data_IF_924453330048
#
_entry.id   IF_924453330048
#
_cell.length_a   1.000
_cell.length_b   1.000
_cell.length_c   1.000
_cell.angle_alpha   90.00
_cell.angle_beta   90.00
_cell.angle_gamma   90.00
#
_symmetry.space_group_name_H-M   'P 1'
#
loop_
_entity.id
_entity.type
_entity.pdbx_description
1 polymer ?
#
# COMPACT_ATOMS: atom_id res chain seq x y z
N UNK A 1 32.00 -17.88 -57.16
CA UNK A 1 32.41 -16.78 -56.85
C UNK A 1 31.07 -15.74 -56.59
N UNK A 2 30.37 -15.54 -55.96
CA UNK A 2 29.35 -14.22 -55.47
C UNK A 2 29.40 -13.47 -56.46
N UNK A 3 28.44 -12.50 -56.52
CA UNK A 3 28.17 -11.12 -55.61
C UNK A 3 26.44 -11.06 -55.44
N UNK A 4 27.07 -10.33 -54.11
CA UNK A 4 25.36 -9.98 -53.81
C UNK A 4 24.65 -8.97 -54.12
N UNK A 5 23.33 -8.55 -54.08
CA UNK A 5 22.49 -8.27 -53.32
C UNK A 5 20.81 -7.71 -53.72
N UNK A 6 19.77 -7.02 -52.98
CA UNK A 6 19.57 -6.85 -51.67
C UNK A 6 18.41 -7.49 -51.28
N UNK A 7 17.90 -6.85 -49.58
CA UNK A 7 16.80 -7.22 -48.80
C UNK A 7 15.36 -6.53 -49.62
N UNK A 8 14.53 -7.13 -49.37
CA UNK A 8 13.23 -6.51 -49.12
C UNK A 8 12.09 -6.99 -47.72
N UNK A 9 12.05 -6.77 -47.02
CA UNK A 9 11.13 -6.40 -45.91
C UNK A 9 9.46 -7.12 -45.80
N UNK A 10 9.73 -7.94 -45.39
CA UNK A 10 7.86 -8.11 -44.40
C UNK A 10 8.10 -7.83 -43.33
N UNK A 11 7.70 -6.76 -42.72
CA UNK A 11 7.02 -6.29 -41.14
C UNK A 11 6.06 -7.00 -41.03
N UNK A 12 5.36 -7.50 -40.18
CA UNK A 12 4.27 -7.83 -39.62
C UNK A 12 3.97 -8.05 -38.06
N UNK A 13 3.91 -6.67 -37.52
CA UNK A 13 3.62 -6.18 -36.29
C UNK A 13 1.64 -6.76 -36.47
N UNK A 14 0.95 -7.33 -36.16
CA UNK A 14 1.10 -7.14 -34.19
C UNK A 14 0.31 -7.75 -33.68
N UNK A 15 0.48 -8.20 -31.96
CA UNK A 15 -0.73 -8.10 -31.18
C UNK A 15 0.13 -7.71 -30.00
N UNK A 16 -0.10 -6.49 -29.41
CA UNK A 16 0.31 -5.79 -28.61
C UNK A 16 0.22 -6.49 -26.83
N UNK A 17 1.27 -7.07 -26.30
CA UNK A 17 1.85 -7.85 -24.98
C UNK A 17 2.47 -6.50 -24.14
N UNK A 18 1.42 -6.39 -22.86
CA UNK A 18 2.16 -5.33 -22.20
C UNK A 18 3.57 -5.87 -22.08
N UNK A 19 4.73 -4.60 -21.46
CA UNK A 19 5.75 -5.07 -21.71
C UNK A 19 6.59 -5.61 -20.75
N UNK A 20 7.47 -6.56 -20.88
CA UNK A 20 7.95 -7.53 -19.76
C UNK A 20 8.20 -7.45 -18.96
N UNK A 21 8.84 -6.03 -18.52
CA UNK A 21 9.10 -5.49 -17.09
C UNK A 21 7.70 -5.77 -16.24
N UNK A 22 6.52 -5.19 -16.78
CA UNK A 22 5.23 -4.89 -16.09
C UNK A 22 4.58 -6.19 -16.42
N UNK A 23 5.02 -7.36 -16.97
CA UNK A 23 4.20 -8.71 -16.66
C UNK A 23 5.00 -9.47 -15.93
N UNK A 24 6.34 -9.00 -15.79
CA UNK A 24 6.93 -9.57 -14.62
C UNK A 24 6.75 -8.97 -13.27
N UNK A 25 6.64 -7.89 -12.90
CA UNK A 25 6.18 -7.53 -12.25
C UNK A 25 4.74 -7.97 -11.56
N UNK A 26 3.85 -8.26 -12.78
CA UNK A 26 2.56 -8.61 -12.45
C UNK A 26 2.40 -9.86 -11.41
N UNK A 27 3.54 -10.84 -12.23
CA UNK A 27 3.74 -12.34 -12.26
C UNK A 27 4.07 -12.26 -10.40
N UNK A 28 4.95 -11.39 -10.06
CA UNK A 28 5.27 -11.38 -8.78
C UNK A 28 4.47 -10.70 -7.75
N UNK A 29 3.79 -10.22 -8.17
CA UNK A 29 2.99 -9.21 -7.51
C UNK A 29 1.60 -10.95 -6.82
N UNK A 30 1.01 -11.22 -7.92
CA UNK A 30 0.38 -12.28 -7.88
C UNK A 30 0.58 -13.43 -6.53
N UNK A 31 2.10 -13.82 -7.16
CA UNK A 31 2.87 -15.04 -6.16
C UNK A 31 2.70 -14.04 -4.74
N UNK A 32 3.06 -13.42 -4.45
CA UNK A 32 3.20 -12.38 -3.38
C UNK A 32 1.67 -12.28 -2.40
N UNK A 33 0.66 -11.98 -3.61
CA UNK A 33 -0.79 -11.99 -2.51
C UNK A 33 -0.65 -13.51 -1.99
N UNK A 34 -0.71 -14.28 -2.58
CA UNK A 34 -1.16 -15.84 -2.01
C UNK A 34 0.01 -16.04 -1.74
N UNK A 35 0.92 -15.77 -0.88
CA UNK A 35 1.46 -16.41 -0.11
C UNK A 35 1.19 -15.12 1.68
N UNK A 36 1.02 -13.66 0.85
CA UNK A 36 0.49 -13.23 2.12
C UNK A 36 -1.09 -13.55 2.42
N UNK A 37 -2.13 -14.05 1.66
CA UNK A 37 -3.11 -14.75 2.25
C UNK A 37 -2.68 -15.96 2.79
N UNK A 38 -2.37 -16.66 2.26
CA UNK A 38 -1.59 -18.33 2.88
C UNK A 38 -1.14 -17.95 3.97
N UNK A 39 -0.02 -16.72 5.07
CA UNK A 39 0.51 -16.63 6.00
C UNK A 39 -0.41 -15.74 7.07
N UNK A 40 -1.55 -15.45 6.29
CA UNK A 40 -2.60 -14.93 7.40
C UNK A 40 -3.40 -15.74 7.63
N UNK A 41 -4.76 -16.66 6.97
CA UNK A 41 -4.77 -17.59 7.33
C UNK A 41 -4.55 -19.03 8.13
N UNK A 42 -2.75 -19.18 8.12
CA UNK A 42 -1.97 -19.77 9.00
C UNK A 42 -2.03 -18.89 10.54
N UNK A 43 -2.54 -17.74 10.12
CA UNK A 43 -2.11 -16.69 11.66
C UNK A 43 -0.87 -16.20 11.79
N UNK A 44 -0.29 -16.34 10.86
CA UNK A 44 1.25 -16.13 10.79
C UNK A 44 1.36 -14.37 10.67
N UNK A 45 1.05 -13.74 11.06
CA UNK A 45 0.92 -12.13 10.74
C UNK A 45 2.16 -10.69 10.69
N UNK A 46 3.12 -11.70 11.49
CA UNK A 46 4.60 -11.02 11.56
C UNK A 46 5.22 -11.33 10.38
N UNK A 47 5.38 -12.60 9.85
CA UNK A 47 5.73 -12.79 8.71
C UNK A 47 4.77 -12.40 7.21
N UNK A 48 3.69 -12.51 7.97
CA UNK A 48 3.31 -11.50 6.52
C UNK A 48 4.01 -10.10 6.07
N UNK A 49 3.78 -9.30 7.18
CA UNK A 49 4.44 -7.91 7.38
C UNK A 49 5.62 -7.75 6.65
N UNK A 50 6.49 -9.02 7.09
CA UNK A 50 8.04 -8.81 6.38
C UNK A 50 8.16 -9.21 5.16
N UNK A 51 6.92 -9.80 4.47
CA UNK A 51 7.19 -9.78 3.11
C UNK A 51 6.70 -8.57 2.71
N UNK A 52 6.28 -8.31 2.87
CA UNK A 52 5.59 -6.09 2.78
C UNK A 52 6.40 -5.40 2.62
N UNK A 53 7.75 -5.59 4.09
CA UNK A 53 8.38 -4.70 4.33
C UNK A 53 10.00 -5.05 3.57
N UNK A 54 9.65 -5.96 2.93
CA UNK A 54 10.80 -6.40 1.78
C UNK A 54 10.93 -5.79 0.28
N UNK A 55 9.09 -5.70 -0.33
CA UNK A 55 8.98 -5.76 -1.42
C UNK A 55 9.31 -4.34 -2.08
N UNK A 56 9.80 -4.54 -3.69
CA UNK A 56 10.20 -3.46 -4.47
C UNK A 56 9.41 -2.53 -4.51
N UNK A 57 9.06 -0.91 -4.83
CA UNK A 57 8.11 -0.08 -4.90
C UNK A 57 6.99 -0.53 -5.99
N UNK A 58 7.31 -1.02 -7.34
CA UNK A 58 7.10 -1.71 -8.57
C UNK A 58 5.70 -2.58 -8.07
N UNK A 59 6.29 -3.51 -7.39
CA UNK A 59 5.48 -4.70 -6.90
C UNK A 59 4.68 -4.69 -6.09
N UNK A 60 5.30 -3.53 -4.87
CA UNK A 60 4.30 -3.15 -3.31
C UNK A 60 3.28 -2.33 -4.13
N UNK A 61 3.32 -1.75 -5.15
CA UNK A 61 1.86 -0.82 -5.89
C UNK A 61 1.18 -1.81 -6.66
N UNK A 62 0.91 -3.12 -7.16
CA UNK A 62 0.54 -4.02 -7.87
C UNK A 62 -0.20 -5.05 -6.37
N UNK A 63 0.98 -5.04 -5.59
CA UNK A 63 -0.22 -5.52 -4.54
C UNK A 63 -0.78 -5.23 -3.55
N UNK A 64 -0.39 -3.71 -3.44
CA UNK A 64 -1.58 -2.88 -2.57
C UNK A 64 -3.02 -2.74 -3.31
N UNK A 65 -3.07 -2.60 -4.44
CA UNK A 65 -4.31 -2.80 -4.95
C UNK A 65 -5.42 -4.22 -5.02
N UNK A 66 -4.45 -5.30 -5.16
CA UNK A 66 -5.08 -6.84 -5.12
C UNK A 66 -5.61 -7.11 -3.90
N UNK A 67 -5.04 -6.15 -2.72
CA UNK A 67 -5.09 -7.16 -1.31
C UNK A 67 -6.85 -6.62 -0.71
N UNK A 68 -6.92 -7.55 0.15
CA UNK A 68 -8.29 -7.15 0.61
C UNK A 68 -8.59 -6.45 2.49
N UNK A 69 -8.01 -5.38 1.95
CA UNK A 69 -7.40 -4.60 3.31
C UNK A 69 -8.56 -4.73 4.71
N UNK A 70 -9.97 -4.68 3.97
CA UNK A 70 -10.81 -4.49 4.97
C UNK A 70 -11.13 -5.77 5.88
N UNK A 71 -10.46 -6.98 5.36
CA UNK A 71 -10.17 -8.46 6.20
C UNK A 71 -9.54 -8.06 7.01
N UNK A 72 -8.15 -7.85 7.01
CA UNK A 72 -6.93 -7.22 7.92
C UNK A 72 -7.38 -6.47 8.99
N UNK A 73 -8.31 -5.54 8.77
CA UNK A 73 -8.75 -4.44 9.83
C UNK A 73 -9.94 -4.82 10.46
N UNK A 74 -11.02 -5.77 9.74
CA UNK A 74 -11.64 -6.56 10.82
C UNK A 74 -11.29 -7.66 11.70
N UNK A 75 -10.04 -8.31 11.66
CA UNK A 75 -9.19 -8.88 12.29
C UNK A 75 -7.94 -8.28 13.34
N UNK A 76 -8.33 -6.99 13.40
CA UNK A 76 -7.51 -6.24 14.56
C UNK A 76 -8.09 -7.11 16.30
N UNK A 77 -7.03 -7.40 16.89
CA UNK A 77 -5.77 -6.74 16.93
C UNK A 77 -4.54 -7.95 16.29
N UNK A 78 -4.69 -8.88 15.99
CA UNK A 78 -3.79 -10.00 15.49
C UNK A 78 -3.28 -9.41 14.48
N UNK A 79 -4.22 -8.63 13.23
CA UNK A 79 -3.42 -8.20 12.08
C UNK A 79 -2.96 -6.71 12.04
N UNK A 80 -2.54 -6.44 13.29
CA UNK A 80 -1.86 -4.91 13.40
C UNK A 80 -0.16 -4.97 12.46
N UNK A 81 0.60 -5.92 12.94
CA UNK A 81 1.89 -6.22 11.93
C UNK A 81 2.11 -5.73 10.71
N UNK A 82 0.45 -6.39 10.07
CA UNK A 82 0.74 -6.07 8.13
C UNK A 82 0.27 -4.86 8.17
N UNK A 83 -0.82 -4.23 9.04
CA UNK A 83 -1.35 -3.04 8.64
C UNK A 83 -0.18 -1.85 9.03
N UNK A 84 0.58 -1.86 9.76
CA UNK A 84 1.91 -1.18 10.47
C UNK A 84 2.73 -1.46 9.25
N UNK A 85 3.40 -2.83 8.69
CA UNK A 85 4.14 -3.13 7.33
C UNK A 85 3.21 -2.18 6.26
N UNK A 86 2.03 -2.03 5.73
CA UNK A 86 1.38 -1.50 4.53
C UNK A 86 1.68 0.13 4.97
N UNK A 87 1.02 0.48 5.73
CA UNK A 87 1.39 1.70 6.28
C UNK A 87 2.23 2.74 6.04
N UNK A 88 3.59 2.23 7.21
CA UNK A 88 4.75 2.19 6.54
C UNK A 88 5.69 2.17 5.32
N UNK A 89 5.20 1.25 4.55
CA UNK A 89 5.64 0.92 3.16
C UNK A 89 5.02 2.45 2.16
N UNK A 90 3.37 2.36 2.22
CA UNK A 90 3.20 4.16 1.44
C UNK A 90 3.60 5.02 2.25
N UNK A 91 4.05 5.29 3.59
CA UNK A 91 4.47 6.20 3.66
C UNK A 91 6.02 6.91 3.11
N UNK A 92 6.89 5.44 3.00
CA UNK A 92 8.27 5.69 2.64
C UNK A 92 7.87 6.27 1.39
N UNK A 93 7.21 4.93 0.59
CA UNK A 93 6.98 5.20 -1.19
C UNK A 93 6.87 6.40 -1.75
N UNK A 94 6.67 7.83 -1.14
CA UNK A 94 6.51 9.25 -1.36
C UNK A 94 5.10 9.53 -1.86
N UNK A 95 5.23 10.62 -2.43
CA UNK A 95 3.70 11.71 -1.84
C UNK A 95 2.78 10.86 -2.96
N UNK A 96 2.86 10.49 -4.24
CA UNK A 96 2.03 9.57 -5.41
C UNK A 96 1.10 8.73 -4.58
N UNK A 97 2.16 7.61 -4.01
CA UNK A 97 1.99 6.23 -3.12
C UNK A 97 0.86 6.39 -2.10
N UNK A 98 1.72 7.86 -1.21
CA UNK A 98 0.40 8.25 -0.18
C UNK A 98 -0.74 8.65 -0.33
N UNK A 99 -0.84 9.43 -1.09
CA UNK A 99 -2.20 9.81 -1.83
C UNK A 99 -2.97 8.82 -2.40
N UNK A 100 -2.53 7.86 -2.79
CA UNK A 100 -3.55 6.79 -3.41
C UNK A 100 -3.52 6.34 -2.83
N UNK A 101 -2.56 4.94 -1.60
CA UNK A 101 -2.56 3.85 -0.88
C UNK A 101 -3.25 4.48 0.32
N UNK A 102 -3.45 5.53 1.08
CA UNK A 102 -4.56 6.01 1.88
C UNK A 102 -6.55 5.85 1.75
N UNK A 103 -6.56 5.61 0.36
CA UNK A 103 -7.50 5.10 -0.42
C UNK A 103 -7.83 3.97 -0.25
N UNK A 104 -7.23 3.15 -0.62
CA UNK A 104 -7.18 1.41 -0.54
C UNK A 104 -7.44 0.64 0.81
N UNK A 105 -6.40 1.72 2.06
CA UNK A 105 -6.27 1.57 3.53
C UNK A 105 -6.62 1.72 4.67
N UNK A 106 -8.36 2.64 4.02
CA UNK A 106 -9.35 3.05 4.83
C UNK A 106 -8.57 3.39 5.93
N UNK A 107 -8.73 4.73 6.82
CA UNK A 107 -7.72 4.77 7.77
C UNK A 107 -9.22 5.24 8.75
N UNK A 108 -10.12 5.23 8.28
CA UNK A 108 -11.19 5.28 9.08
C UNK A 108 -11.16 3.97 9.91
N UNK A 109 -11.37 3.13 8.51
CA UNK A 109 -11.77 1.68 9.51
C UNK A 109 -10.73 0.88 10.32
N UNK A 110 -9.77 1.73 10.28
CA UNK A 110 -8.46 1.55 10.87
C UNK A 110 -8.78 1.96 12.15
N UNK A 111 -9.09 2.93 12.32
CA UNK A 111 -8.79 4.08 13.83
C UNK A 111 -10.70 3.61 14.02
N UNK A 112 -11.58 3.42 14.00
CA UNK A 112 -12.89 2.82 14.41
C UNK A 112 -12.38 1.02 14.96
N UNK A 113 -11.59 0.10 14.41
CA UNK A 113 -11.36 -0.77 14.86
C UNK A 113 -10.52 -0.86 15.74
N UNK A 114 -9.68 -0.08 15.83
CA UNK A 114 -8.38 0.38 17.11
C UNK A 114 -9.46 0.84 18.60
N UNK A 115 -10.49 1.74 18.16
CA UNK A 115 -11.77 2.19 19.42
C UNK A 115 -12.41 0.98 19.68
N UNK A 116 -12.63 -0.13 18.91
CA UNK A 116 -13.87 -1.08 19.44
C UNK A 116 -12.36 -1.73 20.48
N UNK A 117 -11.65 -1.95 19.78
CA UNK A 117 -10.77 -2.84 20.28
C UNK A 117 -10.26 -2.56 21.98
N UNK A 118 -9.88 -1.18 22.15
CA UNK A 118 -9.44 -0.48 23.23
C UNK A 118 -10.55 -0.39 24.20
N UNK A 119 -11.75 -0.33 23.47
CA UNK A 119 -13.05 -0.24 24.25
C UNK A 119 -13.83 -0.95 24.88
N UNK A 120 -13.03 -2.79 24.41
CA UNK A 120 -13.31 -4.00 24.93
C UNK A 120 -12.45 -4.72 24.90
N UNK A 121 -11.24 -4.20 25.22
CA UNK A 121 -10.02 -5.14 25.72
C UNK A 121 -9.82 -4.14 27.50
N UNK A 122 -9.77 -5.16 28.41
CA UNK A 122 -8.86 -4.28 29.58
C UNK A 122 -7.49 -4.44 29.36
N UNK A 123 -7.48 -3.05 28.82
CA UNK A 123 -6.03 -2.89 28.00
C UNK A 123 -4.39 -3.01 28.76
N UNK A 124 -4.65 -3.03 29.81
CA UNK A 124 -3.52 -2.95 30.66
C UNK A 124 -3.26 -4.54 30.90
N UNK A 125 -3.88 -5.89 30.90
CA UNK A 125 -4.14 -7.03 31.62
C UNK A 125 -3.10 -7.86 30.49
N UNK A 126 -2.83 -7.67 29.55
CA UNK A 126 -1.79 -8.35 28.79
C UNK A 126 -0.70 -7.99 27.83
N UNK A 127 0.06 -8.62 28.26
CA UNK A 127 1.92 -7.60 27.39
C UNK A 127 1.78 -7.49 25.84
N UNK A 128 0.94 -8.57 24.76
CA UNK A 128 0.65 -8.55 23.32
C UNK A 128 0.19 -6.74 23.77
N UNK A 129 -0.48 -6.00 24.30
CA UNK A 129 -1.41 -5.08 24.38
C UNK A 129 0.13 -3.42 23.97
N UNK A 130 0.58 -4.51 24.24
CA UNK A 130 2.35 -2.32 24.65
C UNK A 130 2.44 -2.62 23.08
N UNK A 131 2.80 -3.66 22.27
CA UNK A 131 3.09 -3.85 21.05
C UNK A 131 1.62 -3.18 20.24
N UNK A 132 0.71 -3.50 20.62
CA UNK A 132 -0.40 -3.22 19.57
C UNK A 132 -0.39 -1.68 19.77
N UNK A 133 -0.40 -1.15 21.39
CA UNK A 133 -0.69 0.11 21.48
C UNK A 133 0.35 0.91 20.86
N UNK A 134 1.82 0.32 20.59
CA UNK A 134 2.97 1.30 19.92
C UNK A 134 2.46 1.12 18.14
N UNK A 135 1.91 0.37 17.89
CA UNK A 135 1.30 0.23 16.18
C UNK A 135 0.25 1.14 16.14
N UNK A 136 -1.09 1.11 17.30
CA UNK A 136 -2.20 2.14 17.10
C UNK A 136 -1.42 3.09 16.87
N UNK A 137 -0.75 4.19 17.93
CA UNK A 137 0.25 5.34 18.16
C UNK A 137 0.95 5.73 16.46
N UNK A 138 1.58 4.78 15.80
CA UNK A 138 2.39 4.91 14.60
C UNK A 138 1.12 4.96 13.49
N UNK A 139 -0.14 4.29 13.52
CA UNK A 139 -1.03 4.26 12.39
C UNK A 139 -1.73 5.48 12.54
N UNK A 140 -1.93 5.70 13.92
CA UNK A 140 -2.92 7.33 14.09
C UNK A 140 -2.10 8.71 13.51
N UNK A 141 -0.94 8.53 14.01
CA UNK A 141 0.24 9.41 13.81
C UNK A 141 0.60 9.38 12.20
N UNK A 142 0.55 9.10 11.78
CA UNK A 142 0.81 8.69 9.97
C UNK A 142 -0.81 9.12 9.40
N UNK A 143 -1.56 9.02 9.78
CA UNK A 143 -3.14 9.22 9.22
C UNK A 143 -3.28 10.53 9.37
N UNK A 144 -3.30 11.07 10.44
CA UNK A 144 -3.49 12.21 11.31
C UNK A 144 -2.24 13.59 10.35
N UNK A 145 -0.77 13.05 9.83
CA UNK A 145 -0.07 13.76 9.55
C UNK A 145 -0.30 13.62 7.80
N UNK A 146 -1.05 12.80 7.84
CA UNK A 146 -1.37 12.46 6.27
C UNK A 146 -2.61 13.83 5.73
N UNK A 147 -3.71 13.81 7.09
CA UNK A 147 -4.83 14.84 6.67
C UNK A 147 -3.86 15.96 7.05
N UNK A 148 -3.28 16.19 7.93
CA UNK A 148 -2.83 17.72 8.16
C UNK A 148 -1.85 18.26 7.02
N UNK A 149 -1.23 17.26 6.48
CA UNK A 149 -0.01 17.86 4.96
C UNK A 149 -1.18 18.10 3.77
N UNK A 150 -2.09 17.15 3.51
CA UNK A 150 -3.35 17.18 2.44
C UNK A 150 -4.13 18.31 2.59
N UNK A 151 -4.75 19.00 4.11
CA UNK A 151 -5.54 20.18 4.20
C UNK A 151 -4.88 21.13 4.09
N UNK A 152 -3.62 21.41 4.37
CA UNK A 152 -2.38 22.53 3.87
C UNK A 152 -2.33 22.59 3.23
N UNK A 153 -2.13 21.56 2.15
CA UNK A 153 -1.83 21.58 0.56
C UNK A 153 -3.15 22.15 0.04
N UNK A 154 -4.31 21.93 -0.20
CA UNK A 154 -5.85 22.49 -0.27
C UNK A 154 -6.06 23.97 0.32
N UNK A 155 -5.31 24.27 1.15
CA UNK A 155 -5.40 25.78 1.57
C UNK A 155 -4.49 26.15 0.64
N UNK A 156 -3.26 26.19 0.50
CA UNK A 156 -2.45 26.62 -0.11
C UNK A 156 -2.67 26.84 -1.95
N UNK A 157 -3.59 25.85 -2.21
CA UNK A 157 -3.75 25.35 -3.90
C UNK A 157 -5.19 26.61 -4.00
N UNK A 158 -5.89 26.50 -2.44
CA UNK A 158 -6.86 27.95 -2.92
C UNK A 158 -6.67 29.11 -2.57
N UNK A 159 -5.58 29.67 -2.02
CA UNK A 159 -4.76 31.20 -1.68
C UNK A 159 -4.17 31.24 -3.19
N UNK A 160 -3.23 30.34 -3.74
CA UNK A 160 -2.99 30.58 -5.08
C UNK A 160 -3.95 31.00 -5.95
N UNK A 161 -5.05 30.03 -6.08
CA UNK A 161 -5.86 30.48 -7.29
C UNK A 161 -6.85 31.63 -6.82
N UNK A 162 -6.82 32.32 -5.67
CA UNK A 162 -7.76 33.04 -5.54
C UNK A 162 -6.75 34.30 -5.83
N UNK A 163 -5.20 34.24 -5.79
CA UNK A 163 -4.25 35.21 -6.04
C UNK A 163 -3.88 35.32 -7.29
N UNK A 164 -4.30 34.17 -8.38
CA UNK A 164 -4.53 34.43 -10.12
C UNK A 164 -5.87 35.23 -10.19
N UNK A 165 -6.69 34.83 -9.56
CA UNK A 165 -8.35 34.63 -10.47
C UNK A 165 -8.68 36.75 -10.22
N UNK A 166 -7.89 37.07 -9.01
CA UNK A 166 -8.45 38.55 -8.55
C UNK A 166 -7.44 39.62 -8.63
N UNK A 167 -6.35 39.30 -9.55
CA UNK A 167 -5.26 39.77 -9.88
C UNK A 167 -5.36 40.71 -11.32
#
# INVERSE_FOLDING_TARGET
MPPATNNMIKSTTQSQGPSSLEQQCSINATMTIRRLLQLYELGEYREAANIISRLPYGTFRAVVLDLPVDVFVEAIPSSLPILDALYAKVFFSGRDLLAFGFKFLHPENVVSNMIRMFATCDVYSHPTSQESISICKKLLKVSVFHFIHSFIHLLMQTHYYDSITNG
#
